data_IF_085332540547
#
_entry.id   IF_085332540547
#
_cell.length_a   1.000
_cell.length_b   1.000
_cell.length_c   1.000
_cell.angle_alpha   90.00
_cell.angle_beta   90.00
_cell.angle_gamma   90.00
#
_symmetry.space_group_name_H-M   'P 1'
#
loop_
_entity.id
_entity.type
_entity.pdbx_description
1 polymer ?
#
# COMPACT_ATOMS: atom_id res chain seq x y z
N UNK A 1 -15.09 19.22 -4.19
CA UNK A 1 -16.34 18.44 -3.28
C UNK A 1 -15.72 18.46 -1.97
N UNK A 2 -16.41 19.12 -0.81
CA UNK A 2 -16.10 19.41 0.13
C UNK A 2 -16.01 18.26 0.98
N UNK A 3 -15.37 17.93 2.17
CA UNK A 3 -15.36 16.63 3.06
C UNK A 3 -14.72 16.61 4.49
N UNK A 4 -15.35 16.67 5.72
CA UNK A 4 -14.83 16.91 6.98
C UNK A 4 -13.94 15.21 7.37
N UNK A 5 -13.05 14.94 7.61
CA UNK A 5 -11.91 14.19 7.44
C UNK A 5 -11.67 14.58 8.95
N UNK A 6 -12.16 13.87 10.37
CA UNK A 6 -12.20 14.44 11.78
C UNK A 6 -12.69 15.43 11.97
N UNK A 7 -11.94 16.32 12.51
CA UNK A 7 -11.92 17.81 13.11
C UNK A 7 -11.63 18.35 11.98
N UNK A 8 -11.12 18.39 10.74
CA UNK A 8 -10.76 19.39 9.74
C UNK A 8 -11.79 19.19 8.37
N UNK A 9 -12.07 20.24 8.22
CA UNK A 9 -12.31 20.44 6.52
C UNK A 9 -11.20 20.39 5.46
N UNK A 10 -11.83 20.15 4.49
CA UNK A 10 -11.16 19.39 3.39
C UNK A 10 -11.66 19.95 1.97
N UNK A 11 -11.32 21.13 1.32
CA UNK A 11 -11.55 20.59 -0.03
C UNK A 11 -10.87 20.09 -1.13
N UNK A 12 -12.10 19.09 -2.09
CA UNK A 12 -11.52 18.01 -2.84
C UNK A 12 -10.63 18.30 -4.04
N UNK A 13 -10.03 18.03 -4.31
CA UNK A 13 -9.14 18.12 -5.96
C UNK A 13 -9.27 17.09 -6.91
N UNK A 14 -8.94 16.92 -8.01
CA UNK A 14 -7.84 15.94 -8.68
C UNK A 14 -7.09 16.75 -9.50
N UNK A 15 -5.81 16.14 -9.69
CA UNK A 15 -4.86 16.67 -10.66
C UNK A 15 -4.02 15.86 -11.31
N UNK A 16 -3.79 16.21 -12.74
CA UNK A 16 -2.99 15.38 -13.49
C UNK A 16 -2.18 16.39 -14.51
N UNK A 17 -0.97 15.71 -15.03
CA UNK A 17 0.14 16.43 -16.12
C UNK A 17 -0.11 15.67 -17.41
N UNK A 18 0.65 16.36 -17.97
CA UNK A 18 1.25 16.25 -19.14
C UNK A 18 2.49 16.75 -19.50
N UNK A 19 3.49 15.87 -20.01
CA UNK A 19 4.99 16.25 -19.85
C UNK A 19 5.33 15.83 -21.70
N UNK A 20 6.76 17.00 -22.01
CA UNK A 20 7.36 16.89 -23.30
C UNK A 20 7.97 14.91 -23.07
N UNK A 21 7.31 14.00 -23.72
CA UNK A 21 7.78 12.76 -24.35
C UNK A 21 8.57 13.01 -25.71
N UNK A 22 8.59 13.50 -26.57
CA UNK A 22 9.17 13.74 -28.17
C UNK A 22 10.87 12.95 -27.85
N UNK A 23 10.86 12.49 -28.57
CA UNK A 23 13.02 12.26 -28.80
C UNK A 23 13.89 13.12 -28.62
N UNK A 24 14.11 14.40 -28.57
CA UNK A 24 14.23 15.41 -28.32
C UNK A 24 14.59 15.52 -26.78
N UNK A 25 13.24 15.89 -26.61
CA UNK A 25 13.26 16.64 -24.80
C UNK A 25 13.78 15.39 -24.09
N UNK A 26 13.77 13.85 -24.41
CA UNK A 26 13.89 12.88 -23.52
C UNK A 26 15.59 13.18 -23.95
N UNK A 27 16.18 12.94 -24.90
CA UNK A 27 17.76 13.11 -25.08
C UNK A 27 18.23 13.79 -24.49
N UNK A 28 17.77 15.12 -24.13
CA UNK A 28 18.01 16.60 -23.24
C UNK A 28 17.53 16.17 -22.07
N UNK A 29 17.37 15.79 -21.46
CA UNK A 29 16.93 15.64 -20.20
C UNK A 29 15.80 17.02 -20.06
N UNK A 30 15.17 17.20 -21.19
CA UNK A 30 14.20 18.52 -21.06
C UNK A 30 12.87 17.93 -20.80
N UNK A 31 12.69 17.65 -19.92
CA UNK A 31 10.31 16.79 -19.87
C UNK A 31 10.28 17.59 -19.12
N UNK A 32 9.92 18.84 -18.97
CA UNK A 32 9.01 20.02 -18.94
C UNK A 32 7.03 19.73 -18.98
N UNK A 33 6.36 20.06 -18.10
CA UNK A 33 5.25 19.97 -18.73
C UNK A 33 4.72 21.10 -19.64
N UNK A 34 3.78 20.93 -20.40
CA UNK A 34 3.02 21.40 -21.53
C UNK A 34 1.85 22.00 -21.55
N UNK A 35 0.80 20.80 -20.35
CA UNK A 35 -0.73 20.96 -19.80
C UNK A 35 -0.76 20.15 -18.49
N UNK A 36 -1.33 20.85 -17.72
CA UNK A 36 -2.36 20.26 -16.51
C UNK A 36 -3.47 20.16 -16.04
N UNK A 37 -4.04 20.15 -15.68
CA UNK A 37 -5.37 20.12 -15.06
C UNK A 37 -5.88 20.06 -13.74
N UNK A 38 -6.66 21.19 -12.90
CA UNK A 38 -6.96 20.91 -11.88
C UNK A 38 -7.91 21.58 -11.34
N UNK A 39 -9.46 20.16 -11.16
CA UNK A 39 -10.58 19.97 -11.39
C UNK A 39 -11.13 19.59 -10.39
N UNK A 40 -11.79 20.10 -9.60
CA UNK A 40 -13.41 19.49 -8.36
C UNK A 40 -14.41 18.88 -9.42
N UNK A 41 -15.26 18.58 -8.64
CA UNK A 41 -17.08 17.81 -9.12
C UNK A 41 -17.70 18.87 -9.94
N UNK A 42 -17.82 19.75 -9.85
CA UNK A 42 -18.30 21.25 -10.58
C UNK A 42 -17.72 21.68 -11.64
N UNK A 43 -16.10 21.53 -12.00
CA UNK A 43 -15.27 21.86 -13.10
C UNK A 43 -15.95 21.38 -14.48
N UNK A 44 -16.15 21.93 -15.60
CA UNK A 44 -16.44 21.80 -17.16
C UNK A 44 -15.49 21.53 -17.77
N UNK A 45 -15.52 20.90 -19.06
CA UNK A 45 -14.35 20.78 -20.14
C UNK A 45 -14.39 22.47 -21.02
N UNK A 46 -15.39 22.80 -20.91
CA UNK A 46 -16.14 24.24 -21.61
C UNK A 46 -15.65 25.41 -20.46
N UNK A 47 -15.71 24.94 -19.55
CA UNK A 47 -15.31 26.25 -18.38
C UNK A 47 -14.23 27.12 -17.90
N UNK A 48 -13.21 26.20 -19.35
CA UNK A 48 -12.00 26.49 -19.17
C UNK A 48 -11.37 26.75 -18.13
N UNK A 49 -11.59 26.77 -17.14
CA UNK A 49 -11.36 26.58 -15.54
C UNK A 49 -10.17 25.50 -15.26
N UNK A 50 -8.96 25.26 -14.62
CA UNK A 50 -8.47 24.61 -14.08
C UNK A 50 -7.52 23.97 -14.53
N UNK A 51 -6.87 24.38 -16.25
CA UNK A 51 -5.86 24.15 -16.92
C UNK A 51 -5.12 25.02 -16.87
N UNK A 52 -4.14 24.57 -16.68
CA UNK A 52 -2.33 25.48 -16.51
C UNK A 52 -1.50 25.25 -17.56
N UNK A 53 -1.05 25.69 -17.99
CA UNK A 53 0.77 25.28 -18.93
C UNK A 53 1.91 25.65 -18.31
N UNK A 54 1.47 25.86 -17.32
CA UNK A 54 3.41 25.94 -16.37
C UNK A 54 3.01 24.95 -14.77
N UNK A 55 4.19 25.15 -14.17
CA UNK A 55 3.92 24.55 -12.91
C UNK A 55 3.89 25.94 -11.68
N UNK A 56 4.20 27.22 -12.08
CA UNK A 56 4.62 28.35 -11.24
C UNK A 56 3.11 28.92 -11.14
N UNK A 57 2.13 28.67 -12.41
CA UNK A 57 0.87 29.33 -12.05
C UNK A 57 -0.01 28.74 -11.35
N UNK A 58 0.32 26.80 -11.75
CA UNK A 58 -0.23 26.45 -10.63
C UNK A 58 -0.28 26.74 -9.33
N UNK A 59 1.08 26.52 -8.87
CA UNK A 59 1.54 26.87 -7.69
C UNK A 59 0.76 28.08 -6.77
N UNK A 60 0.98 29.25 -7.42
CA UNK A 60 0.22 30.64 -7.21
C UNK A 60 -1.32 30.09 -7.19
N UNK A 61 -2.01 29.61 -7.58
CA UNK A 61 -3.66 29.32 -7.42
C UNK A 61 -3.60 28.36 -5.93
N UNK A 62 -2.63 27.00 -5.92
CA UNK A 62 -2.60 26.96 -4.56
C UNK A 62 -2.28 27.50 -3.29
N UNK A 63 -1.31 28.47 -3.49
CA UNK A 63 -0.93 29.30 -2.68
C UNK A 63 -2.03 30.18 -2.54
N UNK A 64 -2.72 30.81 -3.70
CA UNK A 64 -4.22 31.61 -3.74
C UNK A 64 -5.29 31.21 -2.32
N UNK A 65 -5.63 29.64 -3.16
CA UNK A 65 -6.49 29.19 -2.09
C UNK A 65 -5.98 28.73 -0.79
N UNK A 66 -5.00 28.61 -0.43
CA UNK A 66 -4.68 28.11 1.53
C UNK A 66 -3.97 29.28 2.17
N UNK A 67 -3.95 30.87 1.58
CA UNK A 67 -3.77 32.05 2.10
C UNK A 67 -5.01 32.33 3.29
N UNK A 68 -4.87 32.51 3.95
CA UNK A 68 -5.51 33.52 5.04
C UNK A 68 -6.82 34.82 4.30
N UNK A 69 -7.54 34.92 4.63
CA UNK A 69 -8.75 35.53 3.99
C UNK A 69 -9.86 36.45 5.66
N UNK A 70 -10.17 37.49 5.22
CA UNK A 70 -10.49 38.18 6.10
C UNK A 70 -11.87 39.02 5.79
N UNK A 71 -13.03 38.62 6.53
CA UNK A 71 -13.73 39.35 5.99
C UNK A 71 -14.34 40.01 7.12
N UNK A 72 -14.92 41.50 7.28
CA UNK A 72 -15.69 41.99 8.19
C UNK A 72 -14.81 41.78 9.59
N UNK A 73 -13.52 41.89 9.51
CA UNK A 73 -12.37 42.11 10.44
C UNK A 73 -12.51 40.42 11.36
N UNK A 74 -13.65 39.59 10.51
CA UNK A 74 -12.94 37.97 10.65
C UNK A 74 -12.50 37.93 10.25
N UNK A 75 -11.39 36.59 10.51
CA UNK A 75 -10.86 35.35 9.94
C UNK A 75 -12.17 34.67 9.40
N UNK A 76 -11.59 34.10 8.06
CA UNK A 76 -12.84 33.12 7.57
C UNK A 76 -11.89 32.13 7.70
N UNK A 77 -12.81 30.99 8.18
CA UNK A 77 -12.06 29.23 8.20
C UNK A 77 -11.95 29.06 6.61
N UNK A 78 -10.61 28.67 6.42
CA UNK A 78 -9.60 28.19 5.22
C UNK A 78 -9.94 26.92 5.27
N UNK A 79 -10.34 25.76 4.63
CA UNK A 79 -10.50 24.76 4.07
C UNK A 79 -9.03 24.14 4.41
N UNK A 80 -8.52 23.24 4.60
CA UNK A 80 -7.38 22.58 3.80
C UNK A 80 -7.82 22.16 2.47
N UNK A 81 -6.68 21.79 1.34
CA UNK A 81 -6.66 21.72 0.11
C UNK A 81 -6.54 19.87 0.24
N UNK A 82 -6.96 19.00 -0.52
CA UNK A 82 -6.50 17.55 -1.12
C UNK A 82 -6.45 17.40 -2.45
N UNK A 83 -5.54 17.08 -2.97
CA UNK A 83 -5.51 16.56 -4.22
C UNK A 83 -4.92 15.44 -4.64
N UNK A 84 -5.99 14.92 -5.35
CA UNK A 84 -5.57 13.41 -5.64
C UNK A 84 -5.16 13.50 -7.18
N UNK A 85 -3.86 12.28 -7.07
CA UNK A 85 -3.30 12.40 -8.42
C UNK A 85 -3.50 10.59 -8.84
N UNK A 86 -2.74 10.43 -10.20
CA UNK A 86 -2.78 8.42 -10.29
C UNK A 86 -1.38 8.82 -10.35
N UNK A 87 -0.63 8.38 -9.60
CA UNK A 87 0.96 8.21 -9.61
C UNK A 87 1.79 9.65 -9.42
N UNK A 88 1.51 9.90 -8.05
CA UNK A 88 2.35 11.01 -7.25
C UNK A 88 3.65 11.67 -7.14
N UNK A 89 4.24 10.42 -7.66
CA UNK A 89 5.52 10.31 -8.28
C UNK A 89 6.13 11.33 -9.37
N UNK A 90 5.51 11.01 -10.29
CA UNK A 90 5.60 11.21 -11.57
C UNK A 90 5.09 12.65 -11.33
N UNK A 91 3.87 13.35 -11.18
CA UNK A 91 3.89 15.02 -10.92
C UNK A 91 4.28 15.90 -10.05
N UNK A 92 5.30 14.87 -8.47
CA UNK A 92 6.29 15.31 -7.88
C UNK A 92 7.16 16.10 -8.43
N UNK A 93 7.49 15.10 -9.55
CA UNK A 93 9.18 15.17 -9.97
C UNK A 93 9.15 16.55 -10.76
N UNK A 94 8.19 17.03 -11.24
CA UNK A 94 7.76 18.57 -11.90
C UNK A 94 7.66 19.49 -10.80
N UNK A 95 6.72 19.74 -9.62
CA UNK A 95 6.31 20.72 -9.15
C UNK A 95 7.21 20.89 -7.62
N UNK A 96 7.97 19.88 -7.15
CA UNK A 96 8.90 19.74 -6.26
C UNK A 96 9.81 20.41 -6.27
N UNK A 97 10.80 20.99 -7.52
CA UNK A 97 12.16 21.82 -7.90
C UNK A 97 11.50 23.22 -7.39
N UNK A 98 10.42 23.43 -7.76
CA UNK A 98 10.09 25.12 -7.65
C UNK A 98 9.36 25.26 -5.93
N UNK A 99 9.48 24.47 -5.61
CA UNK A 99 8.74 24.70 -4.00
C UNK A 99 10.52 24.65 -3.11
N UNK A 100 11.19 23.77 -3.64
CA UNK A 100 12.42 24.04 -3.16
C UNK A 100 12.99 25.61 -3.56
N UNK A 101 13.17 26.04 -4.79
CA UNK A 101 13.50 27.56 -5.66
C UNK A 101 12.34 28.55 -4.93
N UNK A 102 11.53 28.33 -3.97
CA UNK A 102 10.43 29.41 -3.53
C UNK A 102 10.90 29.32 -2.31
N UNK A 103 12.11 28.51 -1.50
CA UNK A 103 12.25 28.64 -0.10
C UNK A 103 11.95 27.32 0.78
N UNK A 104 10.95 26.66 0.36
CA UNK A 104 9.99 25.77 0.97
C UNK A 104 11.31 24.66 2.13
N UNK A 105 10.99 24.23 3.00
CA UNK A 105 11.73 23.66 4.06
C UNK A 105 10.85 22.55 4.46
N UNK A 106 11.89 21.14 4.78
CA UNK A 106 11.37 19.81 5.23
C UNK A 106 11.14 20.63 6.52
N UNK A 107 9.83 19.92 7.27
CA UNK A 107 9.53 19.98 8.62
C UNK A 107 9.01 18.22 8.43
N UNK A 108 9.27 17.45 10.03
CA UNK A 108 8.79 16.11 9.78
C UNK A 108 7.02 16.22 10.34
N UNK A 109 7.10 17.21 11.59
CA UNK A 109 5.36 17.91 11.54
C UNK A 109 5.16 19.03 11.14
N UNK A 110 3.99 19.12 10.48
CA UNK A 110 3.71 20.88 10.11
C UNK A 110 2.75 20.98 11.03
N UNK A 111 2.74 22.32 11.91
CA UNK A 111 2.06 22.96 12.81
C UNK A 111 1.34 24.20 12.10
N UNK A 112 0.44 24.55 12.96
CA UNK A 112 -1.07 25.87 12.51
C UNK A 112 0.37 27.05 11.99
N UNK A 113 1.40 26.90 12.89
CA UNK A 113 2.38 28.46 12.65
C UNK A 113 3.05 28.45 11.61
N UNK A 114 3.68 26.88 11.62
CA UNK A 114 4.52 27.04 10.29
C UNK A 114 4.30 27.94 8.94
N UNK A 115 4.94 28.32 8.18
CA UNK A 115 4.74 28.74 7.27
C UNK A 115 6.04 28.63 5.87
N UNK A 116 6.04 28.19 4.41
CA UNK A 116 7.23 28.29 3.88
C UNK A 116 7.78 26.41 3.92
N UNK A 117 6.92 25.54 4.19
CA UNK A 117 7.28 24.35 4.81
C UNK A 117 6.93 22.97 4.37
N UNK A 118 7.27 22.03 3.96
CA UNK A 118 6.65 20.53 3.67
C UNK A 118 6.82 19.39 4.38
N UNK A 119 6.73 18.10 3.87
CA UNK A 119 6.58 17.03 4.00
C UNK A 119 6.25 16.08 3.45
N UNK A 120 6.90 15.00 3.72
CA UNK A 120 6.13 14.06 2.48
C UNK A 120 6.66 12.68 2.75
N UNK A 121 5.74 11.45 2.39
CA UNK A 121 5.73 10.13 2.97
C UNK A 121 6.06 9.09 1.91
N UNK A 122 7.01 9.27 1.73
CA UNK A 122 8.04 7.82 0.54
C UNK A 122 8.35 6.85 0.74
N UNK A 123 8.75 5.75 0.20
CA UNK A 123 9.86 4.95 0.26
C UNK A 123 11.33 5.04 0.37
N UNK A 124 12.14 4.62 0.42
CA UNK A 124 13.54 4.61 0.96
C UNK A 124 14.31 5.89 0.28
N UNK A 125 13.50 4.95 -1.51
CA UNK A 125 14.80 5.55 -2.22
C UNK A 125 13.99 6.94 -3.11
N UNK A 126 13.08 7.50 -2.41
CA UNK A 126 12.27 8.82 -2.47
C UNK A 126 11.41 8.16 -4.18
N UNK A 127 11.70 7.75 -4.75
CA UNK A 127 10.99 6.97 -5.98
C UNK A 127 9.51 6.26 -5.95
N UNK A 128 8.95 6.60 -5.02
CA UNK A 128 7.57 6.39 -4.72
C UNK A 128 7.10 7.38 -4.22
N UNK A 129 6.20 8.70 -3.80
CA UNK A 129 6.02 9.51 -3.14
C UNK A 129 4.52 8.75 -3.05
N UNK A 130 3.88 8.98 -1.95
CA UNK A 130 2.90 8.77 -1.42
C UNK A 130 1.62 9.43 -1.15
N UNK A 131 2.67 10.55 -0.45
CA UNK A 131 1.46 11.78 -0.38
C UNK A 131 2.95 12.84 0.42
N UNK A 132 2.27 14.33 -0.48
CA UNK A 132 3.37 15.25 0.12
C UNK A 132 2.27 16.51 0.45
N UNK A 133 2.36 17.30 1.55
CA UNK A 133 1.81 18.28 2.46
C UNK A 133 2.62 19.38 2.82
N UNK A 134 1.99 20.57 2.17
CA UNK A 134 2.87 21.95 1.80
C UNK A 134 1.94 23.23 2.50
N UNK A 135 2.84 23.88 3.04
CA UNK A 135 2.00 25.14 3.88
C UNK A 135 2.82 26.19 3.53
N UNK A 136 1.61 27.28 2.58
CA UNK A 136 2.75 28.45 2.34
C UNK A 136 2.65 29.46 2.97
N UNK A 137 1.44 29.52 4.27
CA UNK A 137 1.32 31.04 4.88
C UNK A 137 0.87 30.32 6.27
N UNK A 138 1.51 30.81 7.44
CA UNK A 138 1.06 30.95 8.32
C UNK A 138 -0.40 31.33 9.01
N UNK A 139 -0.93 30.35 9.64
CA UNK A 139 -2.55 30.03 9.70
C UNK A 139 -2.81 29.74 8.64
N UNK A 140 -2.65 29.78 7.58
CA UNK A 140 -2.78 29.44 6.40
C UNK A 140 -3.76 27.93 5.93
N UNK A 141 -5.01 26.89 5.46
CA UNK A 141 -4.60 26.37 4.82
C UNK A 141 -3.44 25.00 4.29
N UNK A 142 -3.59 23.70 4.19
CA UNK A 142 -2.85 23.28 4.33
C UNK A 142 -2.80 22.55 2.95
N UNK A 143 -1.99 22.33 2.46
CA UNK A 143 -2.32 21.67 0.63
C UNK A 143 -1.69 20.34 0.50
N UNK A 144 -2.56 18.99 -0.12
CA UNK A 144 -1.86 17.81 0.71
C UNK A 144 -2.39 16.91 -0.65
N UNK A 145 -1.67 16.66 -1.39
CA UNK A 145 -1.96 15.85 -2.74
C UNK A 145 -1.51 14.56 -1.74
N UNK A 146 -1.85 13.58 -2.89
CA UNK A 146 -2.30 12.15 -2.50
C UNK A 146 -2.14 11.00 -3.41
N UNK A 147 -1.65 10.14 -3.45
CA UNK A 147 -1.44 9.41 -4.61
C UNK A 147 -2.73 8.38 -4.43
N UNK A 148 -3.58 7.97 -5.49
CA UNK A 148 -4.96 6.96 -5.03
C UNK A 148 -4.55 5.44 -6.14
N UNK A 149 -3.27 5.60 -6.36
CA UNK A 149 -2.97 4.49 -6.91
C UNK A 149 -2.64 4.00 -5.98
N UNK A 150 -2.03 4.36 -5.00
CA UNK A 150 -1.34 3.29 -3.62
C UNK A 150 -2.75 2.36 -3.13
N UNK A 151 -3.93 3.32 -3.39
CA UNK A 151 -5.34 2.98 -2.88
C UNK A 151 -5.89 2.01 -3.48
N UNK A 152 -6.01 2.24 -4.60
CA UNK A 152 -6.25 1.26 -6.00
C UNK A 152 -5.04 0.99 -6.95
N UNK A 153 -4.82 -0.45 -6.61
CA UNK A 153 -3.61 -0.53 -7.61
C UNK A 153 -3.99 -0.92 -8.98
N UNK A 154 -3.06 -0.57 -10.05
CA UNK A 154 -3.31 -0.75 -11.59
C UNK A 154 -2.88 0.17 -12.51
N UNK A 155 -3.30 0.44 -13.07
CA UNK A 155 -4.02 1.33 -14.40
C UNK A 155 -4.95 1.89 -14.31
N UNK A 156 -4.81 3.68 -13.74
CA UNK A 156 -5.99 4.52 -14.58
C UNK A 156 -7.18 3.77 -15.18
N UNK A 157 -6.72 3.29 -16.36
CA UNK A 157 -7.87 2.85 -17.36
C UNK A 157 -8.26 1.56 -17.15
N UNK A 158 -7.50 0.93 -16.18
CA UNK A 158 -7.81 -0.75 -15.81
C UNK A 158 -8.78 -0.63 -14.40
N UNK A 159 -8.68 0.60 -13.61
CA UNK A 159 -9.42 0.91 -12.77
C UNK A 159 -10.90 1.37 -12.60
N UNK A 160 -10.83 2.65 -13.73
CA UNK A 160 -11.98 3.38 -14.36
C UNK A 160 -13.25 1.89 -15.06
N UNK A 161 -12.31 0.88 -15.98
CA UNK A 161 -13.20 0.24 -16.20
C UNK A 161 -13.87 -0.95 -14.66
N UNK A 162 -13.14 -1.41 -14.47
CA UNK A 162 -13.84 -2.02 -12.68
C UNK A 162 -14.34 -1.36 -11.83
N UNK A 163 -14.92 0.15 -12.08
CA UNK A 163 -15.72 0.86 -11.14
C UNK A 163 -16.84 1.28 -12.16
N UNK A 164 -16.59 0.79 -14.00
CA UNK A 164 -17.84 1.43 -14.66
C UNK A 164 -18.22 2.69 -14.68
N UNK A 165 -17.03 3.36 -14.59
CA UNK A 165 -17.00 4.80 -14.48
C UNK A 165 -17.82 5.19 -16.27
N UNK A 166 -18.15 6.26 -16.61
CA UNK A 166 -18.65 6.53 -17.62
C UNK A 166 -17.91 7.10 -18.27
N UNK A 167 -16.67 7.95 -17.67
CA UNK A 167 -15.08 8.83 -18.32
C UNK A 167 -14.38 7.64 -18.41
N UNK A 168 -14.07 7.24 -19.71
CA UNK A 168 -12.71 6.68 -19.96
C UNK A 168 -12.01 6.80 -20.71
N UNK A 169 -10.28 6.42 -20.17
CA UNK A 169 -9.02 7.10 -20.82
C UNK A 169 -9.35 7.26 -22.08
N UNK A 170 -8.63 8.17 -22.79
CA UNK A 170 -8.17 8.48 -24.28
C UNK A 170 -7.11 7.77 -24.57
N UNK A 171 -6.53 8.63 -25.79
CA UNK A 171 -5.46 8.80 -26.52
C UNK A 171 -4.51 9.63 -27.12
N UNK A 172 -3.54 9.72 -27.22
CA UNK A 172 -2.88 10.83 -27.68
C UNK A 172 -1.55 10.40 -28.13
N UNK A 173 -1.08 11.09 -29.13
CA UNK A 173 0.35 10.98 -29.36
C UNK A 173 1.57 11.63 -28.72
N UNK A 174 1.74 10.59 -28.10
CA UNK A 174 2.69 10.96 -26.76
C UNK A 174 3.88 11.70 -27.49
N UNK A 175 4.28 11.09 -28.74
CA UNK A 175 5.83 11.27 -29.14
C UNK A 175 5.98 12.51 -29.91
N UNK A 176 4.25 13.61 -30.11
CA UNK A 176 4.17 14.99 -30.91
C UNK A 176 5.22 15.89 -30.00
N UNK A 177 6.09 16.21 -30.85
CA UNK A 177 6.52 17.70 -30.43
C UNK A 177 5.68 18.86 -30.03
N UNK A 178 6.26 18.83 -28.59
CA UNK A 178 4.81 20.30 -28.04
C UNK A 178 5.86 21.40 -27.69
N UNK A 179 7.52 21.33 -27.72
CA UNK A 179 7.75 22.83 -27.62
C UNK A 179 7.73 24.04 -27.98
N UNK A 180 8.51 24.83 -27.49
CA UNK A 180 8.07 25.98 -28.33
C UNK A 180 6.88 26.90 -28.78
N UNK A 181 6.14 27.64 -28.16
CA UNK A 181 4.78 28.37 -28.29
C UNK A 181 3.77 27.21 -28.88
N UNK A 182 3.80 26.01 -28.40
CA UNK A 182 2.47 25.00 -28.86
C UNK A 182 1.32 25.87 -28.37
N UNK A 183 0.57 25.52 -29.71
CA UNK A 183 -0.31 26.07 -29.26
C UNK A 183 -1.56 24.44 -28.46
N UNK A 184 -2.25 24.23 -27.53
CA UNK A 184 -2.68 22.67 -27.34
C UNK A 184 -3.85 23.00 -27.99
N UNK A 185 -4.01 21.89 -27.94
CA UNK A 185 -5.54 21.58 -29.41
C UNK A 185 -6.99 21.09 -27.92
N UNK A 186 -7.88 21.43 -28.49
CA UNK A 186 -8.90 21.00 -27.58
C UNK A 186 -9.32 19.55 -27.51
N UNK A 187 -8.88 18.52 -27.87
CA UNK A 187 -8.34 17.34 -28.20
C UNK A 187 -7.59 16.87 -26.76
N UNK A 188 -6.02 17.66 -26.85
CA UNK A 188 -5.34 17.39 -25.68
C UNK A 188 -5.98 17.91 -24.81
N UNK A 189 -6.70 18.50 -24.52
CA UNK A 189 -7.50 19.12 -23.10
C UNK A 189 -8.60 18.53 -22.73
N UNK A 190 -9.17 18.07 -23.94
CA UNK A 190 -10.37 16.79 -23.55
C UNK A 190 -9.59 15.56 -22.95
N UNK A 191 -8.13 15.15 -23.67
CA UNK A 191 -7.74 13.92 -22.54
C UNK A 191 -7.19 14.31 -21.39
N UNK A 192 -6.10 15.47 -21.22
CA UNK A 192 -5.78 15.40 -20.10
C UNK A 192 -7.06 15.66 -18.91
N UNK A 193 -8.13 16.49 -19.68
CA UNK A 193 -9.42 16.89 -18.32
C UNK A 193 -10.23 15.13 -18.33
N UNK A 194 -10.58 14.22 -19.34
CA UNK A 194 -10.76 13.06 -18.95
C UNK A 194 -9.67 12.17 -17.85
N UNK A 195 -8.46 12.33 -17.99
CA UNK A 195 -7.80 11.80 -17.08
C UNK A 195 -7.66 12.01 -15.39
N UNK A 196 -8.16 13.16 -15.36
CA UNK A 196 -8.26 13.98 -14.04
C UNK A 196 -9.45 13.61 -13.92
N UNK A 197 -10.79 13.45 -14.82
CA UNK A 197 -12.25 13.28 -14.25
C UNK A 197 -12.70 12.08 -13.81
N UNK A 198 -11.98 11.12 -14.32
CA UNK A 198 -11.58 9.66 -13.79
C UNK A 198 -11.33 9.51 -12.39
N UNK A 199 -10.15 10.30 -11.92
CA UNK A 199 -9.83 10.47 -10.83
C UNK A 199 -11.31 11.52 -9.65
N UNK A 200 -11.74 12.24 -10.50
CA UNK A 200 -13.38 12.75 -9.53
C UNK A 200 -14.49 11.91 -9.54
N UNK A 201 -14.49 11.01 -10.37
CA UNK A 201 -15.44 9.93 -10.62
C UNK A 201 -15.25 8.83 -9.66
N UNK A 202 -13.77 8.11 -9.18
CA UNK A 202 -13.73 7.48 -8.13
C UNK A 202 -13.78 7.60 -6.90
N UNK A 203 -13.37 9.04 -6.88
CA UNK A 203 -13.99 10.06 -5.40
C UNK A 203 -15.12 10.26 -5.16
N UNK A 204 -15.87 10.46 -6.15
CA UNK A 204 -17.37 10.09 -5.67
C UNK A 204 -18.06 8.85 -5.74
N UNK A 205 -17.75 7.82 -6.31
CA UNK A 205 -18.03 6.29 -6.00
C UNK A 205 -17.85 6.14 -4.55
N UNK A 206 -16.63 6.73 -4.34
CA UNK A 206 -16.56 6.44 -2.70
C UNK A 206 -16.48 6.91 -1.82
N UNK A 207 -17.11 8.51 -2.23
CA UNK A 207 -17.82 9.63 -0.92
C UNK A 207 -19.58 9.00 -1.09
N UNK A 208 -19.93 8.27 -1.84
CA UNK A 208 -21.02 7.36 -2.07
C UNK A 208 -21.25 6.12 -0.64
N UNK A 209 -20.41 5.95 -0.62
CA UNK A 209 -20.24 4.33 0.52
C UNK A 209 -19.65 5.47 1.50
N UNK A 210 -19.90 6.63 2.04
CA UNK A 210 -19.84 6.91 3.16
C UNK A 210 -18.66 6.34 3.78
N UNK A 211 -17.46 5.78 3.61
CA UNK A 211 -16.79 5.06 4.54
C UNK A 211 -15.58 6.22 4.83
N UNK A 212 -15.73 6.49 6.27
CA UNK A 212 -14.20 7.39 6.41
C UNK A 212 -12.96 6.52 6.71
N UNK A 213 -13.22 5.43 7.00
CA UNK A 213 -11.56 4.81 6.82
C UNK A 213 -10.71 5.09 5.10
N UNK A 214 -11.69 5.54 4.12
CA UNK A 214 -10.77 5.78 2.91
C UNK A 214 -10.26 7.05 3.05
N UNK A 215 -10.89 8.32 2.93
CA UNK A 215 -9.91 9.51 3.55
C UNK A 215 -9.08 9.48 3.95
N UNK A 216 -9.46 8.52 5.32
CA UNK A 216 -7.94 8.61 6.48
C UNK A 216 -6.86 7.78 6.00
N UNK A 217 -6.92 7.30 5.00
CA UNK A 217 -5.88 6.10 4.56
C UNK A 217 -5.24 7.08 3.50
N UNK A 218 -4.06 6.14 3.33
CA UNK A 218 -3.11 6.76 2.16
C UNK A 218 -2.29 5.78 1.31
N UNK A 219 -2.87 4.08 1.52
CA UNK A 219 -2.91 3.04 0.87
C UNK A 219 -3.65 1.96 1.17
N UNK A 220 -3.55 1.30 -0.06
CA UNK A 220 -4.75 0.07 0.52
C UNK A 220 -4.51 -0.43 1.64
N UNK A 221 -3.50 -1.42 1.79
CA UNK A 221 -2.84 -1.91 3.07
C UNK A 221 -3.67 -1.16 4.51
N UNK A 222 -2.98 0.17 4.70
CA UNK A 222 -3.62 0.98 5.57
C UNK A 222 -5.27 1.02 5.56
N UNK A 223 -5.82 1.11 4.67
CA UNK A 223 -7.46 1.18 4.14
C UNK A 223 -7.78 -0.40 4.62
N UNK A 224 -7.50 -1.41 4.59
CA UNK A 224 -7.85 -2.62 4.75
C UNK A 224 -7.94 -2.62 6.39
N UNK A 225 -6.60 -2.40 6.87
CA UNK A 225 -6.30 -2.36 8.28
C UNK A 225 -7.62 -1.87 9.07
N UNK A 226 -7.63 -0.50 9.12
CA UNK A 226 -8.89 0.28 9.28
C UNK A 226 -9.99 -0.40 9.30
N UNK A 227 -10.25 -0.65 8.24
CA UNK A 227 -11.85 -1.82 7.76
C UNK A 227 -11.96 -2.96 8.86
N UNK A 228 -10.96 -3.77 8.90
CA UNK A 228 -10.50 -4.71 9.85
C UNK A 228 -10.88 -4.46 11.44
N UNK A 229 -9.84 -3.60 11.97
CA UNK A 229 -10.08 -3.38 13.80
C UNK A 229 -11.83 -2.78 13.42
N UNK A 230 -12.41 -2.04 12.68
CA UNK A 230 -14.08 -1.99 12.96
C UNK A 230 -14.63 -3.31 12.85
N UNK A 231 -14.03 -4.33 12.71
CA UNK A 231 -15.10 -5.56 12.67
C UNK A 231 -14.66 -6.27 13.66
N UNK A 232 -13.27 -6.21 14.07
CA UNK A 232 -13.03 -6.87 15.47
C UNK A 232 -12.92 -6.74 16.43
N UNK A 233 -13.39 -4.82 16.14
CA UNK A 233 -13.62 -4.26 18.14
C UNK A 233 -14.98 -3.04 17.12
N UNK A 234 -16.08 -3.62 17.09
CA UNK A 234 -17.51 -2.71 16.56
C UNK A 234 -17.59 -1.70 17.68
N UNK A 235 -17.83 -1.72 19.00
CA UNK A 235 -18.21 -1.31 20.01
C UNK A 235 -17.22 0.02 20.90
N UNK A 236 -15.79 -0.41 20.16
CA UNK A 236 -14.93 -0.15 20.33
C UNK A 236 -14.63 1.34 20.57
N UNK A 237 -14.56 2.64 21.65
CA UNK A 237 -13.86 3.86 20.91
C UNK A 237 -12.50 3.98 20.48
N UNK A 238 -11.80 3.46 21.11
CA UNK A 238 -10.57 3.10 20.47
C UNK A 238 -10.13 1.67 19.66
N UNK A 239 -10.62 1.23 18.91
CA UNK A 239 -10.52 -0.02 18.32
C UNK A 239 -8.81 -0.44 18.22
N UNK A 240 -7.79 0.72 18.06
CA UNK A 240 -6.51 0.52 17.76
C UNK A 240 -5.71 -0.01 19.36
N UNK A 241 -6.61 0.44 20.55
CA UNK A 241 -6.00 0.43 21.57
C UNK A 241 -6.25 -1.26 21.98
N UNK A 242 -7.13 -1.50 21.46
CA UNK A 242 -7.79 -3.17 21.58
C UNK A 242 -7.08 -3.74 20.95
N UNK A 243 -6.67 -3.50 19.58
CA UNK A 243 -5.75 -4.58 18.49
C UNK A 243 -3.99 -4.52 19.67
N UNK A 244 -3.71 -3.26 19.78
CA UNK A 244 -2.45 -3.33 20.61
C UNK A 244 -2.81 -4.29 21.85
N UNK A 245 -4.05 -4.56 22.67
CA UNK A 245 -3.83 -5.56 23.63
C UNK A 245 -3.54 -7.28 23.17
N UNK A 246 -4.47 -7.47 22.39
CA UNK A 246 -4.24 -8.25 21.61
C UNK A 246 -3.13 -9.26 20.90
N UNK A 247 -2.53 -7.46 19.84
CA UNK A 247 -1.12 -7.97 19.47
C UNK A 247 -0.43 -6.85 19.89
N UNK A 248 0.06 -7.20 21.14
CA UNK A 248 1.25 -5.74 21.99
C UNK A 248 2.49 -5.52 21.10
N UNK A 249 3.23 -4.60 21.48
CA UNK A 249 4.58 -5.03 20.58
C UNK A 249 5.43 -5.80 21.03
N UNK A 250 6.16 -6.11 20.33
CA UNK A 250 7.32 -7.05 20.83
C UNK A 250 8.68 -6.84 20.91
N UNK A 251 9.34 -7.43 21.93
CA UNK A 251 10.16 -6.91 22.39
C UNK A 251 11.64 -7.41 21.07
N UNK A 252 12.78 -6.43 20.74
CA UNK A 252 13.59 -6.75 19.64
C UNK A 252 14.13 -7.92 19.16
N UNK A 253 14.60 -8.80 20.39
CA UNK A 253 14.75 -10.28 19.86
C UNK A 253 14.29 -11.13 19.23
N UNK A 254 12.59 -11.00 20.07
CA UNK A 254 11.38 -11.54 19.62
C UNK A 254 11.17 -11.33 18.20
N UNK A 255 10.85 -9.90 17.84
CA UNK A 255 10.69 -9.40 16.64
C UNK A 255 12.00 -9.90 15.51
N UNK A 256 13.72 -9.77 15.82
CA UNK A 256 14.13 -10.13 15.04
C UNK A 256 14.06 -12.05 14.46
N UNK A 257 14.14 -12.73 15.28
CA UNK A 257 13.53 -14.36 15.74
C UNK A 257 12.70 -14.74 14.69
N UNK A 258 11.28 -13.71 14.80
CA UNK A 258 10.22 -14.14 13.65
C UNK A 258 10.54 -13.37 12.76
N UNK A 259 11.20 -12.57 12.70
CA UNK A 259 11.76 -12.22 11.07
C UNK A 259 11.86 -13.86 10.55
N UNK A 260 12.92 -14.25 10.67
CA UNK A 260 13.69 -15.12 10.07
C UNK A 260 12.43 -16.69 9.70
N UNK A 261 11.47 -16.43 10.25
CA UNK A 261 10.04 -16.85 9.94
C UNK A 261 9.18 -16.50 8.87
N UNK A 262 9.60 -15.42 8.30
CA UNK A 262 9.28 -14.69 7.73
C UNK A 262 9.35 -15.52 6.07
N UNK A 263 8.30 -16.26 5.39
CA UNK A 263 8.67 -16.68 3.97
C UNK A 263 7.60 -16.55 3.47
N UNK A 264 7.44 -16.45 2.02
CA UNK A 264 6.45 -15.93 1.13
C UNK A 264 5.95 -16.93 0.21
N UNK A 265 4.94 -17.11 -0.75
CA UNK A 265 4.74 -18.26 -1.24
C UNK A 265 5.27 -18.97 -1.60
N UNK A 266 5.15 -20.40 -2.18
CA UNK A 266 6.05 -21.22 -2.89
C UNK A 266 5.93 -21.19 -4.41
N UNK A 267 7.36 -21.04 -4.85
CA UNK A 267 7.29 -21.32 -6.35
C UNK A 267 8.39 -22.29 -6.52
N UNK A 268 7.65 -22.96 -7.12
CA UNK A 268 8.46 -24.52 -7.72
C UNK A 268 8.11 -24.98 -8.59
N UNK A 269 9.10 -25.23 -9.73
CA UNK A 269 9.43 -26.52 -11.13
C UNK A 269 10.02 -27.28 -11.02
N UNK A 270 9.34 -28.60 -10.95
CA UNK A 270 10.12 -29.97 -11.19
C UNK A 270 10.85 -29.68 -12.14
N UNK A 271 12.13 -30.38 -11.60
CA UNK A 271 13.85 -30.21 -12.53
C UNK A 271 13.67 -30.78 -14.00
N UNK A 272 12.67 -31.66 -14.27
CA UNK A 272 12.21 -32.64 -15.31
C UNK A 272 11.37 -31.45 -16.25
N UNK A 273 10.75 -30.59 -15.98
CA UNK A 273 9.91 -29.30 -16.60
C UNK A 273 10.69 -28.00 -16.56
N UNK A 274 11.34 -28.26 -15.98
CA UNK A 274 12.56 -26.65 -16.02
C UNK A 274 13.14 -26.20 -17.53
N UNK A 275 12.80 -25.05 -17.57
CA UNK A 275 13.28 -24.46 -18.98
C UNK A 275 12.85 -25.53 -20.24
N UNK A 276 11.42 -26.27 -20.07
CA UNK A 276 11.06 -26.55 -20.99
C UNK A 276 9.32 -26.35 -21.57
N UNK A 277 9.66 -26.54 -23.11
CA UNK A 277 7.93 -25.79 -23.36
C UNK A 277 7.30 -27.20 -23.07
N UNK A 278 6.24 -27.22 -22.50
CA UNK A 278 5.21 -28.27 -22.11
C UNK A 278 3.65 -28.33 -23.09
N UNK A 279 4.11 -29.10 -24.14
CA UNK A 279 2.82 -28.82 -25.25
C UNK A 279 1.86 -30.36 -25.38
N UNK A 280 1.20 -30.22 -23.59
CA UNK A 280 0.43 -31.18 -23.68
C UNK A 280 -1.10 -30.64 -22.61
N UNK A 281 -1.57 -31.15 -22.64
CA UNK A 281 -3.36 -30.73 -22.15
C UNK A 281 -2.68 -30.41 -20.46
N UNK A 282 -2.67 -29.40 -19.81
CA UNK A 282 -2.36 -28.81 -18.42
C UNK A 282 -3.77 -28.43 -17.83
N UNK A 283 -3.83 -29.31 -16.62
CA UNK A 283 -4.94 -28.59 -15.56
C UNK A 283 -4.16 -27.42 -14.65
N UNK A 284 -5.29 -26.26 -14.79
CA UNK A 284 -4.79 -25.14 -13.75
C UNK A 284 -5.59 -25.23 -12.48
N UNK A 285 -5.26 -25.20 -11.15
CA UNK A 285 -5.65 -24.96 -10.00
C UNK A 285 -5.36 -23.73 -9.48
N UNK A 286 -6.89 -23.03 -8.84
CA UNK A 286 -6.32 -21.86 -8.33
C UNK A 286 -7.31 -21.61 -6.82
N UNK A 287 -6.55 -21.13 -5.75
CA UNK A 287 -6.95 -20.57 -4.53
C UNK A 287 -7.57 -19.70 -4.19
N UNK A 288 -9.03 -19.66 -4.16
CA UNK A 288 -9.95 -18.06 -4.58
C UNK A 288 -9.27 -17.33 -2.94
N UNK A 289 -8.75 -16.44 -2.93
CA UNK A 289 -8.51 -15.72 -1.98
C UNK A 289 -7.83 -16.83 -0.70
N UNK A 290 -6.08 -17.02 -1.45
CA UNK A 290 -5.85 -18.09 -0.27
C UNK A 290 -5.34 -17.53 1.33
N UNK A 291 -4.92 -16.24 1.32
CA UNK A 291 -4.19 -15.56 2.64
C UNK A 291 -5.91 -15.47 2.86
N UNK A 292 -6.82 -14.98 3.11
CA UNK A 292 -8.10 -14.78 3.58
C UNK A 292 -9.03 -15.55 3.75
N UNK A 293 -8.15 -16.82 3.64
CA UNK A 293 -9.10 -17.58 3.40
C UNK A 293 -8.34 -18.32 4.37
N UNK A 294 -6.92 -18.57 4.64
CA UNK A 294 -6.13 -18.86 5.90
C UNK A 294 -6.46 -18.46 6.89
N UNK A 295 -6.32 -16.86 7.27
CA UNK A 295 -6.72 -15.78 8.23
C UNK A 295 -8.41 -16.23 8.99
N UNK A 296 -9.12 -16.74 8.14
CA UNK A 296 -10.73 -17.23 8.95
C UNK A 296 -10.85 -18.55 8.75
N UNK A 297 -9.96 -19.65 8.26
CA UNK A 297 -10.73 -21.00 8.81
C UNK A 297 -9.43 -20.96 9.56
N UNK A 298 -8.66 -20.44 10.78
CA UNK A 298 -7.44 -21.09 11.20
C UNK A 298 -7.49 -20.08 12.65
N UNK A 299 -6.51 -21.02 13.23
CA UNK A 299 -5.89 -20.43 15.29
C UNK A 299 -5.19 -19.50 14.51
N UNK A 300 -4.92 -18.34 15.10
CA UNK A 300 -3.60 -17.61 14.90
C UNK A 300 -2.92 -16.78 16.74
N UNK A 301 -1.55 -16.62 16.15
CA UNK A 301 -1.20 -16.14 17.65
C UNK A 301 -2.02 -15.44 18.16
N UNK A 302 -1.20 -14.94 19.31
CA UNK A 302 -1.84 -13.26 19.97
C UNK A 302 -1.11 -13.44 21.23
N UNK A 303 -0.80 -12.26 22.09
CA UNK A 303 -0.38 -11.75 23.22
C UNK A 303 0.95 -11.95 22.86
N UNK A 304 2.32 -11.57 24.17
CA UNK A 304 3.57 -11.74 23.41
C UNK A 304 4.31 -13.33 24.03
N UNK A 305 4.82 -13.67 23.16
CA UNK A 305 5.71 -15.08 22.62
C UNK A 305 6.24 -15.27 24.24
N UNK A 306 6.28 -17.03 24.62
CA UNK A 306 6.89 -17.18 26.26
C UNK A 306 8.27 -18.18 25.32
N UNK A 307 9.42 -17.40 25.31
CA UNK A 307 10.54 -18.58 25.15
C UNK A 307 11.06 -19.71 25.06
N UNK A 308 10.88 -20.67 25.13
CA UNK A 308 11.56 -21.79 24.77
C UNK A 308 12.99 -22.45 24.88
N UNK A 309 13.46 -23.53 24.95
CA UNK A 309 14.21 -23.72 24.80
C UNK A 309 14.00 -25.82 24.36
N UNK A 310 14.85 -26.56 23.12
CA UNK A 310 14.38 -27.73 22.68
C UNK A 310 12.99 -27.79 22.52
N UNK A 311 12.02 -28.41 22.50
CA UNK A 311 10.63 -29.42 21.68
C UNK A 311 9.84 -28.19 22.35
N UNK A 312 8.72 -27.67 21.55
CA UNK A 312 7.87 -27.04 21.92
C UNK A 312 7.02 -27.84 23.01
N UNK A 313 5.79 -27.08 23.71
CA UNK A 313 4.80 -27.89 24.66
C UNK A 313 4.17 -28.19 23.50
N UNK A 314 3.87 -29.38 23.49
CA UNK A 314 2.70 -30.28 22.95
C UNK A 314 1.37 -29.85 23.48
N UNK A 315 0.59 -27.95 23.18
CA UNK A 315 -0.73 -27.80 24.17
C UNK A 315 -1.78 -27.27 22.63
N UNK A 316 -2.41 -27.60 22.73
CA UNK A 316 -3.54 -27.20 21.49
C UNK A 316 -4.48 -25.56 21.98
N UNK A 317 -3.94 -25.24 22.75
CA UNK A 317 -4.17 -23.80 23.09
C UNK A 317 -2.80 -22.74 23.18
N UNK A 318 -1.57 -23.36 22.30
CA UNK A 318 -0.53 -22.52 21.42
C UNK A 318 0.13 -23.37 20.66
N UNK A 319 0.75 -22.33 19.54
CA UNK A 319 1.31 -22.24 18.26
C UNK A 319 2.85 -21.49 18.36
N UNK A 320 3.58 -22.54 17.96
CA UNK A 320 4.72 -21.96 18.45
C UNK A 320 5.84 -22.09 16.94
N UNK A 321 6.50 -20.80 16.94
CA UNK A 321 7.70 -20.56 15.85
C UNK A 321 8.95 -21.41 16.34
N UNK A 322 9.23 -22.11 16.11
CA UNK A 322 10.53 -23.52 16.63
C UNK A 322 11.65 -22.93 15.35
N UNK A 323 12.85 -22.65 16.21
CA UNK A 323 14.25 -22.23 15.26
C UNK A 323 14.57 -24.25 15.41
N UNK A 324 14.65 -24.86 14.19
CA UNK A 324 14.81 -26.29 14.05
C UNK A 324 16.51 -26.40 13.21
N UNK A 325 16.93 -27.30 13.53
CA UNK A 325 17.89 -27.84 12.66
C UNK A 325 17.68 -29.48 12.30
N UNK A 326 17.30 -29.11 10.41
CA UNK A 326 17.24 -30.15 10.04
C UNK A 326 18.12 -30.71 8.30
N UNK A 327 17.20 -32.55 8.84
CA UNK A 327 18.79 -33.14 7.94
C UNK A 327 17.59 -34.32 6.90
N UNK A 328 17.81 -34.63 5.75
CA UNK A 328 17.21 -35.42 5.18
C UNK A 328 17.58 -35.65 4.06
N UNK A 329 17.41 -36.91 3.30
CA UNK A 329 18.12 -37.67 2.11
C UNK A 329 17.74 -36.92 0.74
N UNK A 330 16.26 -37.19 0.67
CA UNK A 330 15.97 -37.24 -0.63
C UNK A 330 14.22 -35.71 -0.16
N UNK A 331 13.80 -35.39 -1.48
CA UNK A 331 12.69 -34.88 -1.59
C UNK A 331 11.30 -35.67 -2.14
N UNK A 332 10.24 -36.09 -1.53
CA UNK A 332 9.33 -37.27 -2.11
C UNK A 332 9.09 -36.44 -3.30
N UNK A 333 8.54 -37.77 -4.48
CA UNK A 333 8.71 -37.28 -6.08
C UNK A 333 7.19 -36.47 -5.98
N UNK A 334 6.64 -36.09 -5.32
CA UNK A 334 5.09 -35.61 -5.15
C UNK A 334 4.88 -34.59 -4.32
N UNK A 335 6.18 -34.29 -3.53
CA UNK A 335 6.49 -33.40 -2.61
C UNK A 335 7.05 -31.99 -3.79
N UNK A 336 6.32 -31.45 -3.94
CA UNK A 336 6.64 -29.82 -4.65
C UNK A 336 7.19 -28.88 -4.02
N UNK A 337 7.32 -28.99 -2.82
CA UNK A 337 7.83 -28.12 -1.84
C UNK A 337 9.35 -28.69 -1.17
N UNK A 338 10.62 -27.97 -1.41
CA UNK A 338 11.43 -27.70 -0.91
C UNK A 338 11.29 -26.59 -0.09
N UNK A 339 10.87 -26.36 0.95
CA UNK A 339 11.32 -25.56 1.85
C UNK A 339 12.44 -24.50 1.57
N UNK A 340 13.07 -25.18 1.52
CA UNK A 340 15.04 -24.88 1.10
C UNK A 340 15.28 -24.53 -0.31
N UNK A 341 14.63 -25.26 -0.99
CA UNK A 341 15.20 -24.81 -2.26
C UNK A 341 16.31 -26.22 -2.89
N UNK A 342 16.43 -26.96 -1.73
CA UNK A 342 17.45 -28.30 -2.13
C UNK A 342 17.20 -29.53 -1.83
N UNK A 343 17.54 -30.63 -2.64
CA UNK A 343 16.88 -32.03 -2.87
C UNK A 343 17.77 -32.90 -1.56
N UNK A 344 18.44 -32.55 -0.85
CA UNK A 344 19.02 -32.93 0.11
C UNK A 344 19.75 -31.68 1.20
N UNK A 345 19.31 -32.03 2.60
CA UNK A 345 20.06 -30.90 3.42
C UNK A 345 20.50 -31.97 4.78
N UNK A 346 21.48 -30.94 5.23
CA UNK A 346 22.16 -31.31 6.44
C UNK A 346 22.61 -30.39 6.89
N UNK A 347 22.21 -30.92 8.25
CA UNK A 347 22.12 -29.62 9.57
C UNK A 347 21.75 -28.04 9.23
N UNK A 348 20.69 -27.93 7.97
CA UNK A 348 20.04 -26.32 7.59
C UNK A 348 19.22 -25.97 9.13
N UNK A 349 19.46 -24.55 8.99
CA UNK A 349 18.52 -23.95 10.42
C UNK A 349 17.66 -23.60 9.50
N UNK A 350 16.08 -23.96 10.15
CA UNK A 350 15.03 -23.30 9.47
C UNK A 350 14.23 -22.16 10.58
N UNK A 351 13.43 -21.07 10.75
CA UNK A 351 12.76 -20.91 11.59
C UNK A 351 10.94 -21.37 11.00
N UNK A 352 10.48 -22.18 11.86
CA UNK A 352 9.40 -22.85 11.35
C UNK A 352 7.95 -22.79 12.47
N UNK A 353 6.87 -22.70 11.77
CA UNK A 353 5.49 -23.03 13.09
C UNK A 353 5.68 -24.36 12.95
N UNK A 354 5.41 -24.60 14.33
CA UNK A 354 5.23 -26.13 14.34
C UNK A 354 3.54 -26.90 13.69
N UNK A 355 2.99 -26.34 13.24
CA UNK A 355 1.94 -26.79 12.44
C UNK A 355 2.68 -27.37 10.55
N UNK A 356 3.69 -26.98 10.81
CA UNK A 356 4.40 -26.90 9.28
C UNK A 356 5.02 -28.27 9.27
N UNK A 357 5.29 -28.86 10.50
CA UNK A 357 6.57 -29.93 10.42
C UNK A 357 5.45 -31.29 10.03
N UNK A 358 4.34 -31.45 10.50
CA UNK A 358 3.48 -32.67 9.79
C UNK A 358 3.58 -32.29 8.84
N UNK A 359 3.62 -31.81 7.82
CA UNK A 359 3.60 -31.62 6.32
C UNK A 359 5.04 -31.79 5.71
N UNK A 360 6.00 -30.89 6.48
CA UNK A 360 7.47 -31.78 6.23
C UNK A 360 7.66 -32.97 6.47
N UNK A 361 7.22 -33.66 7.26
CA UNK A 361 7.28 -34.78 7.60
C UNK A 361 6.73 -35.88 6.49
N UNK A 362 5.55 -35.49 5.95
CA UNK A 362 5.31 -36.11 4.26
C UNK A 362 5.88 -35.90 3.04
N UNK A 363 6.76 -34.64 3.14
CA UNK A 363 7.40 -34.24 2.30
C UNK A 363 9.24 -34.62 2.30
N UNK A 364 9.39 -35.19 3.12
CA UNK A 364 10.97 -35.31 3.01
C UNK A 364 11.64 -36.33 3.63
N UNK A 365 12.16 -37.50 2.90
CA UNK A 365 12.85 -38.43 3.06
C UNK A 365 14.05 -38.22 3.82
N UNK A 366 13.66 -39.53 5.62
CA UNK A 366 14.34 -39.89 6.71
C UNK A 366 14.82 -38.47 7.24
N UNK A 367 13.67 -37.63 7.27
CA UNK A 367 13.64 -36.23 8.06
C UNK A 367 14.42 -36.52 9.73
N UNK A 368 15.54 -35.45 9.64
CA UNK A 368 15.50 -35.97 11.62
C UNK A 368 15.69 -34.23 11.71
N UNK A 369 14.70 -33.83 12.60
CA UNK A 369 14.96 -32.41 13.04
C UNK A 369 15.27 -32.52 14.57
N UNK A 370 16.25 -31.66 15.06
CA UNK A 370 16.87 -31.24 16.44
C UNK A 370 16.32 -29.41 16.69
N UNK A 371 15.32 -29.95 17.89
CA UNK A 371 15.03 -28.33 17.84
C UNK A 371 16.05 -27.79 19.02
N UNK A 372 16.29 -26.45 18.54
CA UNK A 372 17.03 -25.64 19.45
C UNK A 372 16.41 -24.90 20.08
N UNK A 373 15.52 -23.52 20.11
CA UNK A 373 14.83 -22.64 20.78
C UNK A 373 13.32 -22.41 20.35
N UNK A 374 12.60 -21.61 21.03
CA UNK A 374 11.53 -20.89 20.12
C UNK A 374 10.53 -19.82 20.95
N UNK A 375 9.42 -19.78 20.28
CA UNK A 375 8.63 -18.23 20.72
C UNK A 375 7.28 -19.58 20.71
N UNK A 376 6.93 -19.53 21.66
CA UNK A 376 4.95 -20.14 22.13
C UNK A 376 4.02 -19.21 22.61
N UNK A 377 2.82 -19.16 21.73
CA UNK A 377 2.16 -17.86 21.92
C UNK A 377 1.00 -18.30 21.91
N UNK A 378 -0.15 -18.04 23.04
CA UNK A 378 -1.93 -18.77 23.17
C UNK A 378 -2.30 -18.15 21.41
N UNK A 379 -3.31 -19.29 21.07
CA UNK A 379 -3.68 -19.36 19.99
C UNK A 379 -5.63 -19.39 19.92
N UNK A 380 -5.90 -18.31 19.41
CA UNK A 380 -7.26 -17.61 19.22
C UNK A 380 -7.67 -17.52 17.31
N UNK A 381 -9.03 -17.68 17.15
CA UNK A 381 -9.37 -17.21 15.71
C UNK A 381 -8.97 -15.70 15.78
N UNK A 382 -9.28 -15.16 14.73
CA UNK A 382 -9.00 -13.76 14.89
C UNK A 382 -10.04 -13.21 14.94
N UNK A 383 -9.79 -12.11 15.90
CA UNK A 383 -11.14 -11.13 16.21
C UNK A 383 -12.10 -10.84 15.29
N UNK A 384 -11.36 -10.15 13.75
CA UNK A 384 -11.87 -9.58 12.48
C UNK A 384 -11.89 -10.61 11.73
N UNK A 385 -11.81 -11.97 12.14
CA UNK A 385 -12.16 -12.99 10.46
C UNK A 385 -13.04 -12.89 9.83
N UNK A 386 -13.94 -12.58 10.38
CA UNK A 386 -15.51 -11.98 9.67
C UNK A 386 -15.57 -10.83 8.83
N UNK A 387 -14.82 -10.39 8.77
CA UNK A 387 -14.36 -9.52 7.75
C UNK A 387 -13.84 -10.16 6.12
N UNK A 388 -12.86 -11.00 6.30
CA UNK A 388 -12.79 -12.04 5.22
C UNK A 388 -14.45 -12.66 5.07
N UNK A 389 -14.60 -13.34 5.38
CA UNK A 389 -15.85 -14.17 5.35
C UNK A 389 -17.08 -13.21 4.25
N UNK A 390 -17.35 -12.26 5.54
CA UNK A 390 -18.15 -11.32 4.83
C UNK A 390 -18.06 -10.38 3.14
N UNK A 391 -16.55 -10.04 3.35
CA UNK A 391 -16.50 -9.61 2.10
C UNK A 391 -16.00 -10.08 0.87
N UNK A 392 -15.75 -11.79 1.36
CA UNK A 392 -15.81 -12.68 0.07
C UNK A 392 -17.52 -13.31 -0.25
N UNK A 393 -18.41 -13.18 0.80
CA UNK A 393 -19.95 -13.54 -0.03
C UNK A 393 -20.52 -12.22 -0.42
N UNK A 394 -20.10 -11.35 -0.43
CA UNK A 394 -20.51 -9.55 -0.85
C UNK A 394 -19.92 -9.87 -2.19
N UNK A 395 -18.16 -10.58 -2.73
CA UNK A 395 -17.85 -10.33 -3.69
C UNK A 395 -18.39 -11.76 -4.81
N UNK A 396 -18.90 -12.64 -3.94
CA UNK A 396 -19.42 -13.72 -5.15
C UNK A 396 -20.33 -13.26 -5.40
N UNK A 397 -21.73 -12.83 -4.60
CA UNK A 397 -22.63 -11.85 -4.71
C UNK A 397 -22.79 -11.00 -6.12
N UNK A 398 -21.88 -10.24 -6.07
CA UNK A 398 -21.49 -9.06 -6.87
C UNK A 398 -20.96 -9.63 -8.45
N UNK A 399 -20.17 -10.71 -7.94
CA UNK A 399 -19.46 -11.59 -9.46
C UNK A 399 -20.73 -12.03 -10.09
N UNK A 400 -22.19 -12.89 -9.59
CA UNK A 400 -23.26 -13.19 -9.90
C UNK A 400 -23.99 -12.00 -10.42
N UNK A 401 -23.79 -10.80 -10.24
CA UNK A 401 -24.41 -9.47 -10.47
C UNK A 401 -23.91 -8.88 -12.06
N UNK A 402 -22.81 -9.43 -11.94
CA UNK A 402 -21.57 -8.02 -12.87
C UNK A 402 -21.22 -7.21 -12.03
N UNK A 403 -21.44 -6.70 -10.75
CA UNK A 403 -20.62 -5.70 -10.39
C UNK A 403 -19.30 -5.95 -10.47
N UNK A 404 -18.83 -5.27 -10.82
CA UNK A 404 -16.93 -5.66 -11.52
C UNK A 404 -16.45 -4.88 -10.18
N UNK A 405 -17.41 -3.44 -9.86
CA UNK A 405 -16.45 -2.67 -8.71
C UNK A 405 -16.92 -2.82 -7.41
N UNK A 406 -17.60 -4.21 -7.32
CA UNK A 406 -18.23 -4.44 -5.27
C UNK A 406 -16.97 -5.62 -5.92
N UNK A 407 -16.82 -6.20 -6.81
CA UNK A 407 -16.17 -7.49 -6.87
C UNK A 407 -14.25 -6.79 -6.87
N UNK A 408 -13.61 -6.24 -7.60
CA UNK A 408 -12.48 -5.32 -7.34
C UNK A 408 -12.64 -4.98 -6.12
N UNK A 409 -13.58 -4.25 -4.99
CA UNK A 409 -13.75 -3.56 -4.08
C UNK A 409 -13.22 -4.57 -2.79
N UNK A 410 -14.02 -5.54 -2.72
CA UNK A 410 -13.80 -6.89 -1.83
C UNK A 410 -12.62 -7.61 -1.94
N UNK A 411 -12.15 -7.72 -3.04
CA UNK A 411 -10.68 -8.16 -3.36
C UNK A 411 -9.96 -7.52 -2.33
N UNK A 412 -10.17 -6.45 -3.04
CA UNK A 412 -8.49 -5.42 -2.49
C UNK A 412 -8.51 -5.42 -1.16
N UNK A 413 -9.86 -4.94 -0.39
CA UNK A 413 -9.93 -5.20 1.25
C UNK A 413 -9.72 -6.07 1.83
N UNK A 414 -9.83 -7.42 1.41
CA UNK A 414 -9.50 -8.71 1.53
C UNK A 414 -7.64 -8.89 1.51
N UNK A 415 -7.33 -8.80 0.55
CA UNK A 415 -5.79 -8.95 0.05
C UNK A 415 -4.73 -8.04 0.56
N UNK A 416 -4.92 -7.07 0.81
CA UNK A 416 -4.19 -6.09 0.70
C UNK A 416 -3.83 -6.02 2.75
N UNK A 417 -4.37 -6.70 3.41
CA UNK A 417 -4.41 -6.65 5.16
C UNK A 417 -2.94 -7.01 5.84
N UNK A 418 -2.52 -8.28 5.12
CA UNK A 418 -1.92 -9.31 5.97
C UNK A 418 0.14 -8.83 5.13
N UNK A 419 0.46 -8.09 4.65
CA UNK A 419 1.66 -7.20 4.72
C UNK A 419 1.73 -6.68 5.61
N UNK A 420 0.98 -6.07 6.43
CA UNK A 420 1.10 -4.46 7.35
C UNK A 420 1.35 -5.38 8.52
N UNK A 421 1.12 -6.87 9.08
CA UNK A 421 1.46 -7.39 10.17
C UNK A 421 2.99 -7.48 9.85
N UNK A 422 3.49 -7.72 9.06
CA UNK A 422 4.84 -8.24 7.96
C UNK A 422 5.84 -6.68 8.23
N UNK A 423 4.86 -5.63 8.51
CA UNK A 423 5.39 -4.27 8.22
C UNK A 423 6.92 -3.87 9.33
N UNK A 424 7.75 -3.27 8.47
CA UNK A 424 8.75 -2.61 9.80
C UNK A 424 8.64 -1.18 10.02
N UNK A 425 9.15 -0.91 10.91
CA UNK A 425 8.94 0.89 11.39
C UNK A 425 9.73 1.48 10.41
N UNK A 426 9.39 2.86 10.28
CA UNK A 426 10.26 3.63 9.28
C UNK A 426 11.13 4.11 10.38
N UNK A 427 12.57 4.22 10.44
CA UNK A 427 13.59 4.21 11.44
C UNK A 427 14.23 5.98 10.79
N UNK A 428 14.05 5.73 9.59
CA UNK A 428 14.64 7.26 9.06
C UNK A 428 13.76 7.49 7.85
N UNK A 429 13.79 8.77 7.41
CA UNK A 429 13.05 9.50 6.54
C UNK A 429 14.62 10.15 5.41
N UNK A 430 13.92 10.76 4.60
CA UNK A 430 15.00 11.51 3.45
C UNK A 430 14.57 13.12 3.15
N UNK A 431 15.12 13.50 3.67
CA UNK A 431 14.85 14.97 3.52
C UNK A 431 15.96 15.72 2.12
N UNK A 432 15.27 16.16 1.49
CA UNK A 432 15.41 16.47 0.38
C UNK A 432 15.81 18.13 0.14
N UNK A 433 16.83 18.48 -0.28
CA UNK A 433 17.44 20.29 -0.54
C UNK A 433 17.66 20.24 -2.08
N UNK A 434 18.00 21.69 -2.13
CA UNK A 434 18.47 22.01 -3.49
C UNK A 434 19.88 22.44 -2.93
N UNK A 435 20.73 21.91 -3.85
CA UNK A 435 22.04 21.92 -3.98
C UNK A 435 21.98 22.98 -4.47
N UNK A 436 23.64 23.22 -4.69
CA UNK A 436 24.17 25.15 -5.11
C UNK A 436 24.00 25.25 -6.75
N UNK A 437 24.29 23.92 -6.84
CA UNK A 437 24.72 23.11 -8.63
C UNK A 437 22.75 23.50 -9.31
N UNK A 438 22.16 23.41 -8.28
CA UNK A 438 20.59 24.07 -8.53
C UNK A 438 19.77 22.18 -9.10
N UNK A 439 20.72 21.37 -8.24
CA UNK A 439 20.24 20.05 -8.22
C UNK A 439 19.68 19.31 -7.22
N UNK A 440 18.08 18.81 -7.17
CA UNK A 440 18.17 18.32 -5.86
C UNK A 440 18.72 17.11 -5.46
N UNK A 441 19.33 17.22 -4.22
CA UNK A 441 19.94 15.93 -3.72
C UNK A 441 18.53 15.50 -2.37
N UNK A 442 19.50 14.38 -1.50
CA UNK A 442 19.07 13.94 -0.40
C UNK A 442 19.74 12.89 0.43
N UNK A 443 19.77 13.70 2.05
CA UNK A 443 20.14 12.64 2.89
C UNK A 443 18.95 11.88 3.94
N UNK A 444 19.81 10.63 4.42
CA UNK A 444 19.14 9.93 5.07
C UNK A 444 18.88 10.49 6.44
N UNK A 445 18.15 11.42 7.28
CA UNK A 445 17.89 11.53 9.27
C UNK A 445 17.18 10.34 9.44
N UNK A 446 17.76 10.31 10.56
CA UNK A 446 17.38 9.07 11.77
C UNK A 446 16.05 9.90 12.06
N UNK A 447 14.75 8.99 12.55
CA UNK A 447 13.75 9.65 13.29
C UNK A 447 14.24 9.63 14.87
N UNK A 448 13.76 10.79 15.60
CA UNK A 448 13.75 10.76 17.16
C UNK A 448 13.27 9.67 17.92
N UNK A 449 12.01 9.59 17.69
CA UNK A 449 11.14 8.79 17.82
C UNK A 449 10.80 7.25 17.02
N UNK A 450 12.02 6.93 16.51
CA UNK A 450 11.68 5.70 15.39
C UNK A 450 11.63 4.36 16.29
N UNK A 451 10.51 3.60 15.86
CA UNK A 451 9.90 2.12 16.10
C UNK A 451 10.36 1.09 15.37
N UNK A 452 11.25 0.08 15.71
CA UNK A 452 11.16 -0.96 14.69
C UNK A 452 10.04 -1.40 13.93
N UNK A 453 8.73 -1.53 14.71
CA UNK A 453 7.72 -1.71 14.13
C UNK A 453 6.75 -0.68 14.23
N UNK A 454 5.98 -1.32 12.71
CA UNK A 454 5.04 -0.41 12.68
C UNK A 454 4.14 -0.32 12.94
N UNK A 455 2.90 0.78 13.16
CA UNK A 455 1.58 0.90 13.98
C UNK A 455 0.88 -0.96 13.82
N UNK A 456 0.60 -1.24 12.83
CA UNK A 456 -0.22 -2.61 13.09
C UNK A 456 0.89 -3.71 13.08
N UNK A 457 2.13 -3.38 12.90
CA UNK A 457 2.96 -5.11 13.10
C UNK A 457 2.65 -5.75 13.98
N UNK A 458 2.50 -7.06 13.53
CA UNK A 458 2.37 -8.49 14.42
C UNK A 458 2.83 -9.16 14.21
N UNK A 459 3.85 -9.29 13.93
CA UNK A 459 5.09 -10.93 13.57
C UNK A 459 4.29 -12.17 13.46
N UNK A 460 3.50 -12.03 14.48
CA UNK A 460 3.64 -13.99 14.81
C UNK A 460 2.18 -14.09 13.61
N UNK A 461 0.77 -12.80 13.57
CA UNK A 461 -0.04 -13.37 12.88
C UNK A 461 0.40 -13.42 11.29
N UNK A 462 1.64 -12.36 10.88
CA UNK A 462 2.34 -12.12 9.68
C UNK A 462 3.05 -13.01 8.48
N UNK A 463 3.48 -13.67 9.48
CA UNK A 463 4.19 -14.92 9.04
C UNK A 463 3.52 -16.09 9.19
N UNK A 464 2.30 -16.44 10.31
CA UNK A 464 1.28 -17.59 10.03
C UNK A 464 0.47 -17.72 9.39
N UNK A 465 0.10 -16.16 8.63
CA UNK A 465 -1.30 -16.43 7.44
C UNK A 465 0.04 -16.91 5.96
N UNK A 466 0.90 -16.64 6.26
CA UNK A 466 1.05 -17.12 4.61
C UNK A 466 2.01 -18.70 5.14
N UNK A 467 2.61 -19.21 6.15
CA UNK A 467 2.69 -20.46 6.29
C UNK A 467 1.69 -21.54 6.43
N UNK A 468 0.54 -20.94 6.94
CA UNK A 468 -0.78 -21.91 6.47
C UNK A 468 -1.57 -21.97 5.47
N UNK A 469 -1.04 -20.81 4.17
CA UNK A 469 -1.42 -21.30 3.07
C UNK A 469 -0.72 -22.19 2.26
N UNK A 470 0.59 -22.13 2.50
CA UNK A 470 1.77 -22.76 2.09
C UNK A 470 1.42 -24.52 2.51
N UNK A 471 1.29 -24.37 4.09
CA UNK A 471 0.74 -26.34 4.19
C UNK A 471 -0.72 -26.41 3.32
N UNK A 472 -1.86 -25.76 3.40
CA UNK A 472 -2.82 -26.36 2.86
C UNK A 472 -2.54 -26.39 0.85
N UNK A 473 -1.65 -25.67 0.47
CA UNK A 473 -1.26 -25.75 -0.37
C UNK A 473 -0.45 -27.25 -1.00
N UNK A 474 0.32 -27.53 -0.32
CA UNK A 474 1.42 -28.70 -0.12
C UNK A 474 0.30 -29.69 0.01
N UNK A 475 -0.77 -30.13 1.10
CA UNK A 475 -1.60 -30.93 1.68
C UNK A 475 -2.47 -30.86 0.48
N UNK A 476 -2.93 -30.05 -0.55
CA UNK A 476 -4.16 -30.30 -1.68
C UNK A 476 -2.84 -30.75 -2.92
N UNK A 477 -1.75 -30.49 -2.98
CA UNK A 477 -1.24 -31.14 -4.12
C UNK A 477 -0.66 -32.38 -3.66
N UNK A 478 -0.36 -33.09 -2.38
CA UNK A 478 -0.25 -34.46 -1.77
C UNK A 478 -1.86 -35.29 -1.83
N UNK A 479 -2.65 -35.05 -1.73
CA UNK A 479 -4.04 -35.43 -2.15
C UNK A 479 -4.38 -35.86 -3.42
#
# INVERSE_FOLDING_TARGET
MERRIGRQRYQIFAYDVESHNDPWSVSNNNTGIWLSSFIDENTTLESNAGFYYDIPSFLDKLEEMSTPRWHKHKRVNIPNIMIYVWNLSFEYSFFFPFFLKRGFKFKAKIEKEDSMVFNSVSNKTCRSVWQAEFKFKKNGGRVIFRDLSKIFPGSLESVAKSFGLETQKGSIDYMKDRRFNYQVTDLEREYNFKDTRIIIEILLKMAERNDPNFWKSISAASYSCKSLLKVGWPHAYKPMLQFRRYCPELEEDESEFLRHSVAGGITYAPERWQFKDIRQKIGHLDIHQAHPASAYNNLFPYAKGLYFRGKPLNDHFYISCCHIKISYSAVRLHSVISLIGKNIATDEELYVWDFEIPTMQKCYVDLKIEYLDGYAYKAKFLPWREHYKTNYQIRMSAKKKGDAFEVFYRKLLNNSSYGKFLERGHLTYFENYLGDDGIIDSYERQKDDAKLNATFTYLPIGSTIPARTRVFLVESALA
#
